data_IF_581770334734
#
_entry.id   IF_581770334734
#
_cell.length_a   1.000
_cell.length_b   1.000
_cell.length_c   1.000
_cell.angle_alpha   90.00
_cell.angle_beta   90.00
_cell.angle_gamma   90.00
#
_symmetry.space_group_name_H-M   'P 1'
#
loop_
_entity.id
_entity.type
_entity.pdbx_description
1 polymer ?
#
# COMPACT_ATOMS: atom_id res chain seq x y z
N UNK A 1 -3.87 -4.51 6.86
CA UNK A 1 -3.48 -3.75 7.39
C UNK A 1 -2.98 -3.60 9.26
N UNK A 2 -2.35 -2.74 9.52
CA UNK A 2 -1.75 -3.32 11.24
C UNK A 2 -1.40 -1.75 11.59
N UNK A 3 -1.86 -1.57 13.29
CA UNK A 3 -1.36 -0.36 13.44
C UNK A 3 -0.16 0.42 13.12
N UNK A 4 0.57 -0.24 13.10
CA UNK A 4 2.36 -0.01 12.56
C UNK A 4 2.07 1.24 11.14
N UNK A 5 1.30 0.87 10.31
CA UNK A 5 1.08 1.43 9.10
C UNK A 5 0.50 2.92 9.42
N UNK A 6 -0.36 3.16 10.13
CA UNK A 6 -0.57 4.64 10.91
C UNK A 6 -0.21 5.42 12.00
N UNK A 7 0.41 4.59 12.59
CA UNK A 7 1.71 4.81 13.69
C UNK A 7 3.22 5.25 13.34
N UNK A 8 3.29 4.86 11.83
CA UNK A 8 4.59 5.04 11.48
C UNK A 8 4.28 6.70 10.76
N UNK A 9 3.51 6.86 10.00
CA UNK A 9 2.49 8.03 9.52
C UNK A 9 2.75 9.14 10.47
N UNK A 10 2.20 8.86 11.38
CA UNK A 10 1.60 10.00 12.41
C UNK A 10 3.35 10.71 13.59
N UNK A 11 4.24 9.36 13.74
CA UNK A 11 5.58 9.80 14.33
C UNK A 11 6.40 10.65 13.35
N UNK A 12 5.90 10.80 12.30
CA UNK A 12 6.83 11.98 10.98
C UNK A 12 5.67 12.96 11.21
N UNK A 13 4.69 13.02 12.04
CA UNK A 13 3.75 14.46 11.66
C UNK A 13 2.99 14.33 10.48
N UNK A 14 3.01 13.24 9.60
CA UNK A 14 1.58 13.18 8.36
C UNK A 14 0.20 12.70 8.81
N UNK A 15 -0.53 12.89 8.84
CA UNK A 15 -1.85 13.06 8.76
C UNK A 15 -2.55 11.59 8.23
N UNK A 16 -2.65 10.33 8.62
CA UNK A 16 -3.57 8.93 8.05
C UNK A 16 -4.09 9.14 7.63
N UNK A 17 -4.77 9.27 6.08
CA UNK A 17 -6.17 9.37 5.52
C UNK A 17 -6.57 7.61 5.41
N UNK A 18 -7.58 7.18 5.98
CA UNK A 18 -8.15 5.67 5.99
C UNK A 18 -8.69 6.21 4.41
N UNK A 19 -8.55 4.36 4.15
CA UNK A 19 -9.21 4.27 2.59
C UNK A 19 -9.63 3.03 2.41
N UNK A 20 -11.26 2.99 2.00
CA UNK A 20 -11.90 1.60 2.37
C UNK A 20 -10.97 0.46 1.53
N UNK A 21 -11.54 -1.17 1.98
CA UNK A 21 -10.93 -1.95 0.80
C UNK A 21 -11.66 -2.51 0.07
N UNK A 22 -11.48 -3.69 -0.89
CA UNK A 22 -11.75 -3.79 -2.26
C UNK A 22 -12.85 -5.67 -1.39
N UNK A 23 -13.29 -5.71 -0.93
CA UNK A 23 -14.45 -7.13 -0.71
C UNK A 23 -13.73 -8.32 -0.80
N UNK A 24 -13.31 -8.66 -1.78
CA UNK A 24 -12.59 -9.89 -2.67
C UNK A 24 -10.92 -9.99 -2.51
N UNK A 25 -10.16 -8.84 -2.40
CA UNK A 25 -8.78 -8.77 -2.25
C UNK A 25 -8.66 -8.72 -0.37
N UNK A 26 -9.37 -8.03 -0.10
CA UNK A 26 -9.36 -7.16 1.37
C UNK A 26 -8.12 -6.28 1.30
N UNK A 27 -7.77 -6.22 0.13
CA UNK A 27 -6.76 -4.80 -0.23
C UNK A 27 -7.10 -3.56 -0.33
N UNK A 28 -6.49 -2.53 -0.48
CA UNK A 28 -7.09 -1.09 -0.99
C UNK A 28 -7.66 -0.74 -2.10
N UNK A 29 -9.07 -0.08 -1.83
CA UNK A 29 -9.96 -0.58 -3.32
C UNK A 29 -9.23 1.45 -3.86
N UNK A 30 -8.87 0.53 -4.87
CA UNK A 30 -8.65 1.91 -5.83
C UNK A 30 -9.46 2.75 -5.91
N UNK A 31 -10.87 2.37 -5.98
CA UNK A 31 -11.97 3.66 -6.06
C UNK A 31 -11.79 5.36 -5.37
N UNK A 32 -12.05 3.93 -3.38
CA UNK A 32 -11.99 4.92 -2.71
C UNK A 32 -10.87 5.15 -2.60
N UNK A 33 -9.64 4.93 -2.90
CA UNK A 33 -8.07 5.61 -2.92
C UNK A 33 -7.98 6.85 -3.86
N UNK A 34 -8.81 6.80 -5.37
CA UNK A 34 -8.92 7.84 -6.08
C UNK A 34 -9.27 8.75 -5.00
N UNK A 35 -10.51 9.18 -4.59
CA UNK A 35 -11.31 9.70 -3.81
C UNK A 35 -10.60 10.01 -2.63
N UNK A 36 -10.20 9.86 -1.93
CA UNK A 36 -9.28 9.97 -1.02
C UNK A 36 -7.88 10.86 -1.22
N UNK A 37 -7.83 11.08 -2.29
CA UNK A 37 -6.56 11.88 -2.89
C UNK A 37 -7.03 13.51 -2.74
N UNK A 38 -5.99 13.80 -2.15
CA UNK A 38 -6.25 15.43 -2.09
C UNK A 38 -4.93 16.48 -2.61
N UNK A 39 -4.73 17.52 -2.79
CA UNK A 39 -3.45 18.51 -2.81
C UNK A 39 -2.20 18.21 -1.74
N UNK A 40 -2.86 17.60 -0.88
CA UNK A 40 -2.06 17.34 0.57
C UNK A 40 -1.54 16.16 0.53
N UNK A 41 -1.82 15.01 -0.45
CA UNK A 41 -1.47 13.67 -0.35
C UNK A 41 0.18 13.35 -0.77
N UNK A 42 0.76 12.78 0.23
CA UNK A 42 1.72 12.69 -0.08
C UNK A 42 2.70 11.58 -0.26
N UNK A 43 1.97 10.13 -0.09
CA UNK A 43 2.38 8.50 -0.20
C UNK A 43 0.73 7.92 0.08
N UNK A 44 1.10 6.65 -0.54
CA UNK A 44 0.09 5.76 -0.66
C UNK A 44 1.13 4.71 -0.23
N UNK A 45 0.51 4.28 1.12
CA UNK A 45 0.76 3.23 2.24
C UNK A 45 -0.03 1.68 1.84
N UNK A 46 0.32 1.16 0.68
CA UNK A 46 -0.29 0.40 0.05
C UNK A 46 0.05 -0.86 0.44
N UNK A 47 -0.89 -1.95 1.43
CA UNK A 47 -0.79 -2.94 1.93
C UNK A 47 -1.45 -4.53 1.18
N UNK A 48 -0.50 -5.35 0.98
CA UNK A 48 -0.75 -6.59 0.88
C UNK A 48 -1.12 -7.91 1.60
N UNK A 49 -2.90 -7.93 2.48
CA UNK A 49 -2.86 -8.41 3.39
C UNK A 49 -2.84 -9.99 2.78
N UNK A 50 -2.26 -10.87 4.11
CA UNK A 50 -2.79 -12.38 3.72
C UNK A 50 -2.13 -12.42 2.24
N UNK A 51 -0.43 -12.56 2.15
CA UNK A 51 -0.18 -12.38 1.07
C UNK A 51 -0.89 -12.48 -0.42
N UNK A 52 -1.60 -11.46 -0.58
CA UNK A 52 -2.88 -11.27 -1.23
C UNK A 52 -2.34 -9.83 -1.92
N UNK A 53 -1.97 -9.60 -3.10
CA UNK A 53 -1.09 -8.76 -3.75
C UNK A 53 -2.26 -7.49 -4.45
N UNK A 54 -2.29 -5.94 -3.98
CA UNK A 54 -3.49 -5.55 -4.11
C UNK A 54 -3.08 -5.37 -5.85
N UNK A 55 -4.27 -4.38 -6.35
CA UNK A 55 -4.11 -4.80 -8.19
C UNK A 55 -2.87 -3.57 -8.34
N UNK A 56 -2.01 -4.05 -8.51
CA UNK A 56 -0.79 -3.21 -8.51
C UNK A 56 -0.35 -2.55 -10.08
N UNK A 57 -0.86 -3.21 -11.23
CA UNK A 57 -0.87 -2.33 -11.95
C UNK A 57 -1.41 -1.17 -11.96
N UNK A 58 -2.78 -0.80 -11.07
CA UNK A 58 -3.73 -0.10 -11.17
C UNK A 58 -2.92 1.56 -10.40
N UNK A 59 -2.56 0.40 -9.31
CA UNK A 59 -1.63 1.36 -8.26
C UNK A 59 -0.76 2.54 -8.75
N UNK A 60 0.54 1.52 -9.65
CA UNK A 60 1.57 1.74 -10.39
C UNK A 60 0.71 3.25 -11.29
N UNK A 61 -0.15 3.08 -11.79
CA UNK A 61 -0.86 3.74 -12.85
C UNK A 61 -1.56 4.98 -12.06
N UNK A 62 -2.34 4.63 -10.74
CA UNK A 62 -2.43 5.75 -10.40
C UNK A 62 -1.02 6.61 -9.50
N UNK A 63 -0.02 5.97 -8.91
CA UNK A 63 1.15 6.39 -8.68
C UNK A 63 1.45 7.27 -9.56
N UNK A 64 2.05 7.27 -10.93
CA UNK A 64 2.32 7.43 -12.18
C UNK A 64 1.93 9.38 -12.40
N UNK A 65 0.30 8.73 -12.56
CA UNK A 65 -0.16 9.92 -13.40
C UNK A 65 -0.44 10.90 -12.17
N UNK A 66 -0.74 10.46 -10.92
CA UNK A 66 -0.81 11.53 -9.27
C UNK A 66 0.62 12.21 -9.45
N UNK A 67 1.53 11.45 -9.54
CA UNK A 67 3.18 11.78 -9.01
C UNK A 67 3.29 11.64 -7.42
N UNK A 68 2.77 10.73 -6.96
CA UNK A 68 2.26 10.33 -5.65
C UNK A 68 3.05 9.07 -5.17
N UNK A 69 4.33 9.12 -4.38
CA UNK A 69 5.02 7.67 -4.34
C UNK A 69 4.22 6.78 -3.88
N UNK A 70 4.10 5.47 -3.73
CA UNK A 70 3.49 4.07 -3.56
C UNK A 70 4.77 3.51 -2.56
N UNK A 71 4.32 3.35 -1.37
CA UNK A 71 4.86 2.62 -0.26
C UNK A 71 4.02 1.05 0.02
N UNK A 72 4.92 0.02 -0.75
CA UNK A 72 4.32 -1.37 0.07
C UNK A 72 4.33 -1.83 0.83
N UNK A 73 3.68 -2.00 1.83
CA UNK A 73 3.54 -2.83 3.40
C UNK A 73 3.61 -4.51 2.75
N UNK A 74 4.87 -5.33 2.45
CA UNK A 74 4.44 -6.25 2.55
C UNK A 74 5.34 -7.26 3.54
N UNK A 75 4.56 -6.57 5.12
CA UNK A 75 4.64 -7.20 6.17
C UNK A 75 4.39 -8.98 5.92
N UNK A 76 3.15 -9.05 5.50
CA UNK A 76 2.68 -10.52 5.43
C UNK A 76 2.51 -11.23 3.92
N UNK A 77 3.64 -10.66 2.67
CA UNK A 77 3.48 -11.02 1.45
C UNK A 77 4.94 -11.30 1.28
N UNK A 78 5.79 -12.31 2.04
CA UNK A 78 7.03 -12.80 1.58
C UNK A 78 6.56 -14.27 0.62
N UNK A 79 7.59 -13.74 -0.18
CA UNK A 79 7.16 -14.84 -1.58
C UNK A 79 6.07 -14.33 -2.14
N UNK A 80 5.32 -13.77 -2.38
CA UNK A 80 4.29 -13.39 -3.21
C UNK A 80 4.83 -12.85 -4.63
N UNK A 81 4.30 -13.01 -5.64
CA UNK A 81 4.77 -12.60 -7.09
C UNK A 81 3.73 -12.05 -7.42
N UNK A 82 3.60 -11.05 -8.26
CA UNK A 82 2.48 -10.40 -9.72
C UNK A 82 3.21 -10.39 -10.35
N UNK A 83 2.82 -10.75 -11.68
CA UNK A 83 3.43 -11.24 -12.91
C UNK A 83 4.72 -11.82 -13.09
N UNK A 84 4.91 -12.64 -12.30
CA UNK A 84 6.48 -12.70 -12.16
C UNK A 84 7.38 -12.18 -11.41
N UNK A 85 6.85 -11.31 -10.71
CA UNK A 85 8.01 -10.13 -10.31
C UNK A 85 7.37 -10.32 -8.33
N UNK A 86 8.74 -9.85 -7.82
CA UNK A 86 8.59 -10.20 -6.39
C UNK A 86 7.62 -9.01 -5.94
N UNK A 87 7.24 -9.17 -4.61
CA UNK A 87 6.05 -8.17 -4.00
C UNK A 87 7.61 -7.37 -3.21
N UNK A 88 7.02 -5.83 -3.29
CA UNK A 88 7.80 -4.99 -2.26
C UNK A 88 8.75 -4.53 -3.29
N UNK A 89 8.95 -4.63 -4.71
CA UNK A 89 9.59 -4.05 -5.42
C UNK A 89 9.19 -3.89 -6.63
N UNK A 90 7.95 -3.04 -6.53
CA UNK A 90 6.99 -2.11 -7.42
C UNK A 90 6.91 -0.56 -7.38
N UNK A 91 6.90 -0.62 -5.81
CA UNK A 91 6.63 0.84 -5.31
C UNK A 91 8.16 1.44 -5.11
N UNK A 92 7.92 2.68 -4.73
CA UNK A 92 9.17 3.94 -4.64
C UNK A 92 10.31 2.96 -3.17
N UNK A 93 9.23 2.11 -2.06
CA UNK A 93 9.35 1.46 -1.02
C UNK A 93 9.02 0.53 -0.65
N UNK A 94 9.89 -1.14 -0.26
CA UNK A 94 8.86 -2.28 0.03
C UNK A 94 9.65 -1.97 1.70
N UNK A 95 8.37 -2.53 2.69
CA UNK A 95 8.25 -2.87 3.30
C UNK A 95 8.29 -4.42 4.13
N UNK A 96 9.09 -5.25 4.98
CA UNK A 96 8.97 -6.12 5.43
C UNK A 96 8.85 -6.99 6.93
N UNK A 97 8.04 -7.42 7.37
CA UNK A 97 8.61 -8.07 8.60
C UNK A 97 8.83 -9.27 9.03
N UNK A 98 10.16 -8.94 9.74
CA UNK A 98 10.82 -10.73 9.86
C UNK A 98 10.10 -10.74 11.77
N UNK A 99 8.83 -10.27 11.93
CA UNK A 99 8.28 -11.09 13.36
C UNK A 99 7.99 -12.55 13.25
N UNK A 100 8.22 -13.25 14.60
CA UNK A 100 7.78 -14.64 14.79
C UNK A 100 6.34 -14.60 15.01
N UNK A 101 6.05 -14.29 16.03
CA UNK A 101 4.72 -14.09 16.83
C UNK A 101 4.05 -12.84 16.99
#
# INVERSE_FOLDING_TARGET
TWVACASASLAIGAVPVLVDIDDDSLAMSLGAAKEAIIDRTRAILLVHPFCTLAALDSFLALSQSTKIPLIEDCSQAHGAAWKGQRAGTFGDVGCFSMQQS
#
